data_IF_006223615937
#
_entry.id   IF_006223615937
#
_cell.length_a   1.000
_cell.length_b   1.000
_cell.length_c   1.000
_cell.angle_alpha   90.00
_cell.angle_beta   90.00
_cell.angle_gamma   90.00
#
_symmetry.space_group_name_H-M   'P 1'
#
loop_
_entity.id
_entity.type
_entity.pdbx_description
1 polymer ?
#
# COMPACT_ATOMS: atom_id res chain seq x y z
N UNK A 1 8.23 -0.39 17.50
CA UNK A 1 7.59 -0.88 16.86
C UNK A 1 9.22 -2.06 15.84
N UNK A 2 9.34 -3.11 15.49
CA UNK A 2 10.04 -4.08 14.95
C UNK A 2 9.53 -3.72 13.53
N UNK A 3 10.62 -3.68 12.88
CA UNK A 3 10.81 -3.68 11.26
C UNK A 3 9.86 -4.63 10.65
N UNK A 4 10.01 -6.20 10.93
CA UNK A 4 9.10 -7.38 10.65
C UNK A 4 7.81 -7.20 10.99
N UNK A 5 7.48 -6.63 12.32
CA UNK A 5 6.24 -6.53 12.51
C UNK A 5 5.31 -5.48 11.46
N UNK A 6 6.21 -4.64 10.93
CA UNK A 6 5.86 -4.00 9.94
C UNK A 6 5.50 -4.61 8.49
N UNK A 7 6.45 -5.36 7.93
CA UNK A 7 6.72 -5.89 6.69
C UNK A 7 5.25 -6.79 6.93
N UNK A 8 4.76 -7.76 8.52
CA UNK A 8 3.84 -8.48 8.53
C UNK A 8 2.55 -8.05 7.54
N UNK A 9 2.23 -7.25 8.18
CA UNK A 9 1.30 -6.00 7.71
C UNK A 9 1.10 -5.38 6.32
N UNK A 10 1.83 -5.26 5.75
CA UNK A 10 1.94 -4.41 5.01
C UNK A 10 1.69 -6.09 3.50
N UNK A 11 2.41 -7.25 3.71
CA UNK A 11 1.99 -8.20 3.19
C UNK A 11 0.38 -8.84 3.03
N UNK A 12 0.14 -8.89 4.66
CA UNK A 12 -1.38 -8.75 4.88
C UNK A 12 -2.06 -7.92 4.09
N UNK A 13 -2.20 -6.54 4.43
CA UNK A 13 -2.98 -5.82 3.29
C UNK A 13 -2.65 -5.88 1.61
N UNK A 14 -1.40 -6.04 1.70
CA UNK A 14 -1.29 -6.56 0.27
C UNK A 14 -2.21 -7.58 -0.24
N UNK A 15 -2.32 -9.00 0.25
CA UNK A 15 -3.24 -10.05 0.10
C UNK A 15 -4.65 -9.60 0.25
N UNK A 16 -4.94 -8.49 1.00
CA UNK A 16 -6.44 -8.28 1.29
C UNK A 16 -6.88 -7.34 -0.37
N UNK A 17 -5.50 -6.62 -1.00
CA UNK A 17 -5.79 -5.77 -1.97
C UNK A 17 -6.24 -6.47 -3.07
N UNK A 18 -5.34 -7.33 -2.92
CA UNK A 18 -5.39 -8.64 -4.56
C UNK A 18 -6.63 -8.96 -4.63
N UNK A 19 -7.03 -9.88 -3.15
CA UNK A 19 -8.60 -9.94 -3.50
C UNK A 19 -9.57 -8.63 -3.46
N UNK A 20 -9.56 -7.79 -3.32
CA UNK A 20 -10.54 -6.60 -3.21
C UNK A 20 -10.56 -5.89 -4.93
N UNK A 21 -9.32 -6.69 -4.95
CA UNK A 21 -9.17 -6.11 -6.89
C UNK A 21 -9.65 -6.65 -7.39
N UNK A 22 -9.50 -8.53 -7.23
CA UNK A 22 -9.99 -9.43 -8.16
C UNK A 22 -11.74 -9.39 -7.70
N UNK A 23 -12.01 -9.23 -6.85
CA UNK A 23 -13.90 -8.94 -6.46
C UNK A 23 -14.61 -7.50 -7.19
N UNK A 24 -13.93 -6.48 -6.81
CA UNK A 24 -14.71 -5.04 -7.53
C UNK A 24 -13.57 -4.60 -8.95
N UNK A 25 -13.01 -4.87 -9.18
CA UNK A 25 -11.78 -4.70 -10.05
C UNK A 25 -10.71 -3.16 -9.75
N UNK A 26 -10.02 -2.99 -9.97
CA UNK A 26 -9.26 -1.40 -9.88
C UNK A 26 -10.07 -0.40 -10.21
N UNK A 27 -10.89 -0.04 -10.45
CA UNK A 27 -11.41 1.28 -10.41
C UNK A 27 -12.83 0.93 -9.28
N UNK A 28 -12.74 0.18 -8.70
CA UNK A 28 -13.66 0.40 -6.95
C UNK A 28 -12.94 1.52 -6.53
N UNK A 29 -13.87 2.30 -5.64
CA UNK A 29 -13.44 3.14 -4.74
C UNK A 29 -13.02 2.57 -3.63
N UNK A 30 -13.66 1.28 -3.41
CA UNK A 30 -12.74 0.45 -2.20
C UNK A 30 -10.98 -0.14 -2.68
N UNK A 31 -11.33 -0.47 -3.85
CA UNK A 31 -9.72 -1.11 -4.36
C UNK A 31 -8.95 0.13 -4.21
N UNK A 32 -8.97 1.40 -4.63
CA UNK A 32 -8.41 2.67 -4.13
C UNK A 32 -7.85 3.01 -3.37
N UNK A 33 -8.69 3.18 -2.18
CA UNK A 33 -8.80 3.28 -0.72
C UNK A 33 -8.06 2.14 0.05
N UNK A 34 -7.93 1.42 -0.30
CA UNK A 34 -6.69 -0.04 0.58
C UNK A 34 -5.41 -0.01 -0.46
N UNK A 35 -5.42 0.55 -1.89
CA UNK A 35 -4.19 0.83 -2.13
C UNK A 35 -3.41 2.34 -1.64
N UNK A 36 -3.72 3.48 -1.17
CA UNK A 36 -3.48 4.43 -0.58
C UNK A 36 -3.11 4.24 0.51
N UNK A 37 -4.22 2.99 1.54
CA UNK A 37 -3.62 2.84 2.72
C UNK A 37 -2.51 1.86 2.70
N UNK A 38 -2.37 1.07 1.93
CA UNK A 38 -1.09 0.06 1.57
C UNK A 38 0.26 1.48 1.69
N UNK A 39 0.09 2.24 0.58
CA UNK A 39 1.14 2.74 0.15
C UNK A 39 1.42 4.03 1.61
N UNK A 40 0.31 4.47 1.97
CA UNK A 40 0.90 5.01 3.56
C UNK A 40 1.82 4.08 4.11
N UNK A 41 1.25 2.77 4.47
CA UNK A 41 2.00 1.85 5.28
C UNK A 41 3.38 1.31 4.84
N UNK A 42 3.43 1.58 3.13
CA UNK A 42 4.66 1.40 2.52
C UNK A 42 5.58 2.47 2.99
N UNK A 43 5.08 3.73 2.87
CA UNK A 43 5.83 4.78 3.03
C UNK A 43 6.80 5.03 4.61
N UNK A 44 5.65 4.54 5.33
CA UNK A 44 6.22 4.53 6.84
C UNK A 44 7.33 3.60 7.17
N UNK A 45 7.02 2.26 6.31
CA UNK A 45 8.02 1.15 6.67
C UNK A 45 9.39 2.35 5.44
N UNK A 46 10.03 2.87 6.46
CA UNK A 46 11.67 3.38 5.40
C UNK A 46 12.74 2.38 5.72
N UNK A 47 12.39 1.91 4.40
CA UNK A 47 13.74 0.91 4.76
C UNK A 47 14.86 1.76 3.70
N UNK A 48 16.10 2.67 3.73
CA UNK A 48 16.80 3.66 3.72
C UNK A 48 16.35 3.08 1.90
N UNK A 49 16.07 3.68 1.02
CA UNK A 49 16.64 3.87 -0.31
C UNK A 49 15.06 4.97 -0.93
N UNK A 50 15.71 5.85 -1.40
CA UNK A 50 15.22 6.90 -2.37
C UNK A 50 13.82 6.57 -3.57
N UNK A 51 12.62 7.06 -2.89
CA UNK A 51 11.55 7.46 -3.73
C UNK A 51 11.63 8.93 -4.15
N UNK A 52 12.26 9.27 -4.97
CA UNK A 52 11.80 10.54 -5.05
C UNK A 52 10.61 10.82 -5.83
N UNK A 53 10.18 11.62 -4.43
CA UNK A 53 8.69 12.79 -4.44
C UNK A 53 8.82 13.53 -5.78
N UNK A 54 8.43 12.38 -6.85
CA UNK A 54 8.33 14.16 -8.06
C UNK A 54 6.80 13.67 -8.33
N UNK A 55 6.17 14.87 -7.49
CA UNK A 55 5.29 15.00 -7.47
C UNK A 55 4.50 15.24 -8.91
N UNK A 56 3.42 13.76 -8.97
CA UNK A 56 1.81 13.92 -9.95
C UNK A 56 1.40 14.65 -9.34
N UNK A 57 1.12 15.63 -9.71
CA UNK A 57 0.52 16.82 -9.39
C UNK A 57 -0.75 16.31 -10.91
N UNK A 58 -2.05 15.72 -10.52
CA UNK A 58 -3.04 15.90 -11.40
C UNK A 58 -3.97 16.96 -11.07
#
# INVERSE_FOLDING_TARGET
>A
MDNQELLDKIEIKRAELVTIVSQNGLSSQTTIQYSQELDHLLNNYQPEKTYNRSKISC
#
